data_IF_280884936500
#
_entry.id   IF_280884936500
#
_cell.length_a   1.000
_cell.length_b   1.000
_cell.length_c   1.000
_cell.angle_alpha   90.00
_cell.angle_beta   90.00
_cell.angle_gamma   90.00
#
_symmetry.space_group_name_H-M   'P 1'
#
loop_
_entity.id
_entity.type
_entity.pdbx_description
1 polymer ?
#
# COMPACT_ATOMS: atom_id res chain seq x y z
N UNK A 1 1.26 2.78 -4.09
CA UNK A 1 1.82 4.15 -3.84
C UNK A 1 0.39 5.00 -3.77
N UNK A 2 0.00 5.78 -2.81
CA UNK A 2 -0.33 7.26 -3.22
C UNK A 2 0.07 8.48 -3.36
N UNK A 3 0.12 9.33 -4.20
CA UNK A 3 0.90 10.52 -4.32
C UNK A 3 0.04 11.55 -2.85
N UNK A 4 0.61 12.48 -2.33
CA UNK A 4 -0.05 12.76 -0.92
C UNK A 4 1.18 14.44 -1.12
N UNK A 5 0.07 15.34 -0.99
CA UNK A 5 0.35 16.54 -0.91
C UNK A 5 1.71 16.71 0.16
N UNK A 6 2.43 17.37 -0.29
CA UNK A 6 3.50 17.99 1.00
C UNK A 6 2.93 18.13 2.39
N UNK A 7 1.93 18.90 2.30
CA UNK A 7 1.18 19.86 3.52
C UNK A 7 0.74 18.52 4.40
N UNK A 8 0.16 17.64 3.08
CA UNK A 8 -0.67 16.25 4.48
C UNK A 8 0.01 15.04 4.65
N UNK A 9 1.66 14.97 4.45
CA UNK A 9 2.71 13.46 4.65
C UNK A 9 2.27 13.79 6.40
N UNK A 10 2.56 14.58 7.23
CA UNK A 10 2.11 14.43 8.19
C UNK A 10 1.11 13.68 8.97
N UNK A 11 -0.25 14.23 8.77
CA UNK A 11 -1.43 14.05 8.38
C UNK A 11 -1.82 12.58 7.93
N UNK A 12 -1.10 12.31 6.74
CA UNK A 12 -1.39 10.87 6.39
C UNK A 12 -0.91 10.26 7.52
N UNK A 13 0.94 10.25 7.99
CA UNK A 13 1.68 9.28 8.72
C UNK A 13 0.42 9.04 9.89
N UNK A 14 -0.08 9.97 10.81
CA UNK A 14 -0.51 9.94 12.12
C UNK A 14 -2.05 9.59 11.74
N UNK A 15 -2.48 9.56 10.46
CA UNK A 15 -4.12 8.79 10.48
C UNK A 15 -3.92 7.48 10.19
N UNK A 16 -3.25 7.34 9.44
CA UNK A 16 -2.61 5.73 8.66
C UNK A 16 -2.13 4.75 9.97
N UNK A 17 -1.24 5.34 11.05
CA UNK A 17 -0.36 4.68 11.46
C UNK A 17 -1.64 3.75 12.86
N UNK A 18 -2.74 4.49 13.08
CA UNK A 18 -4.01 4.17 13.72
C UNK A 18 -4.42 2.78 13.75
N UNK A 19 -4.24 1.89 12.27
CA UNK A 19 -4.59 0.74 12.48
C UNK A 19 -3.68 0.57 11.56
N UNK A 20 -2.92 -0.87 12.65
CA UNK A 20 -1.51 -1.48 12.01
C UNK A 20 -1.87 -2.64 11.23
N UNK A 21 -3.09 -3.48 11.70
CA UNK A 21 -3.62 -4.29 11.24
C UNK A 21 -4.17 -4.27 9.60
N UNK A 22 -4.06 -2.91 9.08
CA UNK A 22 -4.31 -2.48 7.80
C UNK A 22 -3.50 -2.47 6.99
N UNK A 23 -3.25 -1.17 6.39
CA UNK A 23 -2.22 -0.72 5.91
C UNK A 23 -0.85 0.03 7.07
N UNK A 24 -1.44 0.44 8.04
CA UNK A 24 -0.19 0.86 8.96
C UNK A 24 0.53 2.30 8.70
N UNK A 25 1.13 2.85 9.22
CA UNK A 25 1.88 3.68 8.79
C UNK A 25 2.84 3.87 7.60
N UNK A 26 2.65 4.63 6.99
CA UNK A 26 3.65 4.48 5.28
C UNK A 26 5.08 3.60 5.83
N UNK A 27 5.62 3.20 4.95
CA UNK A 27 6.97 2.45 5.15
C UNK A 27 7.41 2.96 4.80
N UNK A 28 7.37 3.81 3.43
CA UNK A 28 8.62 5.04 2.61
C UNK A 28 7.59 6.34 2.30
N UNK A 29 8.39 7.05 2.31
CA UNK A 29 8.12 8.83 1.81
C UNK A 29 9.06 9.14 0.92
N UNK A 30 8.76 9.48 -0.04
CA UNK A 30 9.71 10.46 -1.22
C UNK A 30 10.32 9.43 -2.46
N UNK A 31 11.25 9.68 -2.58
CA UNK A 31 12.53 8.62 -3.88
C UNK A 31 12.21 7.38 -3.80
N UNK A 32 11.26 7.23 -4.50
CA UNK A 32 11.27 5.65 -4.79
C UNK A 32 12.34 4.81 -5.33
N UNK A 33 13.39 5.44 -5.76
CA UNK A 33 14.71 4.44 -6.10
C UNK A 33 15.25 3.97 -4.74
N UNK A 34 15.00 4.64 -3.54
CA UNK A 34 15.79 4.59 -2.20
C UNK A 34 14.95 2.89 -1.93
N UNK A 35 13.65 2.18 -2.44
CA UNK A 35 13.25 0.96 -2.25
C UNK A 35 13.02 0.29 -3.11
N UNK A 36 14.02 0.42 -4.04
CA UNK A 36 14.21 -0.14 -5.26
C UNK A 36 13.01 0.30 -6.94
N UNK A 37 12.39 1.16 -6.53
CA UNK A 37 11.70 1.21 -7.13
C UNK A 37 11.81 1.90 -8.65
N UNK A 38 11.72 1.91 -9.71
CA UNK A 38 12.83 2.58 -11.02
C UNK A 38 12.04 3.46 -11.44
N UNK A 39 10.58 2.85 -11.81
CA UNK A 39 9.62 3.24 -12.79
C UNK A 39 8.32 3.24 -11.47
N UNK A 40 7.62 4.36 -11.73
CA UNK A 40 6.18 5.23 -10.71
C UNK A 40 4.91 4.68 -12.41
N UNK A 41 6.06 4.63 -13.50
CA UNK A 41 4.77 4.55 -14.75
C UNK A 41 4.50 3.02 -14.83
N UNK A 42 5.24 2.13 -14.46
CA UNK A 42 4.87 1.27 -14.48
C UNK A 42 4.76 -0.07 -13.63
N UNK A 43 3.88 -0.43 -12.91
CA UNK A 43 3.74 -0.58 -11.48
C UNK A 43 3.77 -2.36 -11.41
N UNK A 44 4.15 -3.09 -10.60
CA UNK A 44 4.11 -3.98 -10.29
C UNK A 44 2.47 -5.03 -10.66
N UNK A 45 1.54 -4.28 -9.95
CA UNK A 45 0.16 -4.21 -9.34
C UNK A 45 -0.90 -3.26 -9.60
N UNK A 46 -1.74 -3.44 -10.22
CA UNK A 46 -2.55 -1.99 -10.02
C UNK A 46 -2.05 -1.21 -11.56
N UNK A 47 -2.69 0.45 -11.76
CA UNK A 47 -2.57 1.20 -12.85
C UNK A 47 -1.04 2.23 -12.46
N UNK A 48 -0.81 2.47 -13.11
CA UNK A 48 0.17 3.78 -12.75
C UNK A 48 -1.15 5.27 -12.41
N UNK A 49 -0.65 6.01 -11.56
CA UNK A 49 -1.13 7.18 -10.99
C UNK A 49 -0.45 8.08 -11.67
N UNK A 50 -1.16 9.50 -11.96
CA UNK A 50 -0.22 10.68 -11.82
C UNK A 50 0.27 11.45 -10.83
N UNK A 51 1.14 12.04 -10.94
CA UNK A 51 1.88 12.44 -9.42
C UNK A 51 1.87 14.06 -10.08
N UNK A 52 1.47 15.12 -8.94
CA UNK A 52 1.63 16.94 -9.18
C UNK A 52 2.83 16.95 -8.47
N UNK A 53 3.36 18.31 -8.82
CA UNK A 53 4.89 19.18 -8.74
C UNK A 53 4.26 19.19 -6.85
N UNK A 54 3.29 19.32 -6.30
CA UNK A 54 3.13 19.68 -4.77
C UNK A 54 3.20 18.33 -4.20
N UNK A 55 3.18 17.41 -4.69
CA UNK A 55 2.78 15.92 -4.53
C UNK A 55 3.81 15.11 -4.15
N UNK A 56 4.37 14.23 -3.25
CA UNK A 56 5.27 13.34 -3.23
C UNK A 56 4.37 11.36 -3.15
N UNK A 57 5.39 11.02 -3.34
CA UNK A 57 4.79 9.37 -3.32
C UNK A 57 4.76 8.44 -2.11
N UNK A 58 3.75 8.36 -1.27
CA UNK A 58 4.19 7.32 -0.40
C UNK A 58 3.69 5.96 -0.31
N UNK A 59 4.61 5.09 0.36
CA UNK A 59 4.26 3.95 0.23
C UNK A 59 3.99 3.22 1.21
N UNK A 60 2.63 2.23 1.31
CA UNK A 60 2.52 1.63 2.83
C UNK A 60 2.39 -0.13 2.28
N UNK A 61 2.57 -1.02 3.00
CA UNK A 61 2.81 -2.22 3.03
C UNK A 61 0.98 -2.81 2.36
N UNK A 62 1.29 -3.97 1.97
CA UNK A 62 -0.27 -4.13 1.11
C UNK A 62 -0.40 -5.74 1.08
N UNK A 63 -1.68 -6.23 1.13
CA UNK A 63 -1.68 -7.36 0.97
C UNK A 63 -1.83 -7.99 -0.03
N UNK A 64 -1.10 -8.32 -0.85
CA UNK A 64 -0.35 -8.98 -2.09
C UNK A 64 0.70 -9.39 -1.92
N UNK A 65 1.30 -8.89 -0.38
CA UNK A 65 2.94 -9.52 -0.02
C UNK A 65 2.75 -10.96 -0.71
N UNK A 66 1.79 -11.72 0.07
CA UNK A 66 1.57 -13.34 0.42
C UNK A 66 1.57 -13.49 -1.18
N UNK A 67 0.86 -12.95 -2.22
CA UNK A 67 0.94 -13.05 -3.41
C UNK A 67 2.52 -13.46 -4.34
N UNK A 68 3.18 -12.25 -3.80
CA UNK A 68 4.44 -12.04 -4.20
C UNK A 68 5.62 -13.10 -3.88
N UNK A 69 5.53 -13.50 -2.17
CA UNK A 69 5.68 -14.48 -1.83
C UNK A 69 5.77 -16.08 -2.28
N UNK A 70 4.23 -16.35 -2.83
CA UNK A 70 3.61 -17.66 -3.70
C UNK A 70 4.28 -17.76 -4.95
N UNK A 71 4.60 -16.49 -5.70
CA UNK A 71 4.81 -17.03 -7.28
C UNK A 71 6.36 -17.20 -7.08
N UNK A 72 7.42 -16.81 -5.75
CA UNK A 72 8.92 -16.80 -5.55
C UNK A 72 8.86 -18.60 -4.73
N UNK A 73 7.75 -18.77 -3.90
CA UNK A 73 8.08 -19.96 -3.81
C UNK A 73 7.52 -21.05 -3.72
N UNK A 74 6.84 -20.92 -5.07
CA UNK A 74 6.02 -22.01 -5.89
C UNK A 74 5.04 -23.37 -4.99
N UNK A 75 3.94 -23.18 -4.42
CA UNK A 75 3.29 -23.75 -3.65
C UNK A 75 2.74 -24.52 -4.49
N UNK A 76 2.33 -26.10 -4.37
CA UNK A 76 1.19 -26.67 -4.53
C UNK A 76 0.09 -26.30 -5.08
N UNK A 77 -0.62 -25.24 -4.44
CA UNK A 77 -1.73 -24.91 -4.52
C UNK A 77 -1.86 -23.08 -3.75
N UNK A 78 -2.38 -22.58 -4.60
CA UNK A 78 -2.90 -21.13 -3.43
C UNK A 78 -4.31 -20.76 -4.23
N UNK A 79 -4.61 -20.26 -3.13
CA UNK A 79 -6.09 -19.41 -4.04
C UNK A 79 -6.18 -18.06 -3.21
N UNK A 80 -6.61 -17.29 -4.01
CA UNK A 80 -6.54 -15.83 -3.62
C UNK A 80 -7.46 -14.77 -4.27
N UNK A 81 -7.61 -13.88 -3.38
CA UNK A 81 -8.48 -12.55 -4.30
C UNK A 81 -8.26 -12.40 -5.54
N UNK A 82 -8.76 -11.84 -6.67
CA UNK A 82 -8.37 -10.75 -7.90
C UNK A 82 -8.54 -9.38 -7.10
N UNK A 83 -7.11 -8.85 -7.95
CA UNK A 83 -7.43 -7.38 -7.45
C UNK A 83 -8.57 -6.30 -7.80
N UNK A 84 -8.71 -5.76 -6.87
CA UNK A 84 -10.02 -4.92 -6.88
C UNK A 84 -11.59 -5.88 -6.24
N UNK A 85 -11.48 -7.18 -5.87
CA UNK A 85 -12.11 -8.15 -5.79
C UNK A 85 -12.16 -8.97 -4.28
N UNK A 86 -12.04 -8.00 -3.37
CA UNK A 86 -11.47 -8.12 -1.59
C UNK A 86 -13.27 -8.43 -0.83
N UNK A 87 -13.19 -9.01 -0.02
CA UNK A 87 -13.86 -9.95 0.92
C UNK A 87 -14.01 -8.88 1.86
N UNK A 88 -15.25 -8.54 1.44
CA UNK A 88 -16.20 -7.18 2.24
C UNK A 88 -16.52 -8.11 3.62
N UNK A 89 -16.29 -7.69 4.86
CA UNK A 89 -16.80 -8.13 6.37
C UNK A 89 -17.48 -7.07 7.09
N UNK A 90 -18.09 -7.47 7.99
CA UNK A 90 -19.10 -7.24 8.81
C UNK A 90 -18.19 -6.15 9.58
N UNK A 91 -16.96 -6.28 9.73
CA UNK A 91 -16.00 -5.56 10.42
C UNK A 91 -16.09 -4.15 10.01
N UNK A 92 -15.86 -3.27 11.22
CA UNK A 92 -15.76 -1.62 10.90
C UNK A 92 -14.32 -1.04 10.95
N UNK A 93 -13.94 0.23 10.29
CA UNK A 93 -12.41 0.59 10.49
C UNK A 93 -12.13 1.07 12.07
N UNK A 94 -13.04 1.07 12.87
CA UNK A 94 -13.04 1.39 13.95
C UNK A 94 -12.55 -0.22 15.00
N UNK A 95 -12.91 -0.94 14.25
CA UNK A 95 -12.42 -2.46 15.21
C UNK A 95 -10.99 -2.37 14.76
N UNK A 96 -10.27 -2.22 14.35
CA UNK A 96 -8.86 -2.04 13.52
C UNK A 96 -8.33 -1.02 14.62
N UNK A 97 -8.67 0.10 14.60
CA UNK A 97 -8.37 1.33 15.58
C UNK A 97 -7.49 0.65 16.60
N UNK A 98 -6.41 0.88 17.06
CA UNK A 98 -5.50 1.03 18.31
C UNK A 98 -5.62 2.43 19.17
N UNK A 99 -6.22 3.28 19.17
CA UNK A 99 -6.82 4.47 20.08
C UNK A 99 -7.83 5.43 19.30
#
# INVERSE_FOLDING_TARGET
MRPIKRSHISKAVQVTSRFPDTHGAPIHVGSPNTIGITDLGTPDYGEPVRIFDDEEPVFWACGVTPQAAAIVSHPNLMITHAPGHMLITDKTDNDFSIF
#
